data_IF_943802463146
#
_entry.id   IF_943802463146
#
_cell.length_a   1.000
_cell.length_b   1.000
_cell.length_c   1.000
_cell.angle_alpha   90.00
_cell.angle_beta   90.00
_cell.angle_gamma   90.00
#
_symmetry.space_group_name_H-M   'P 1'
#
loop_
_entity.id
_entity.type
_entity.pdbx_description
1 polymer ?
#
# COMPACT_ATOMS: atom_id res chain seq x y z
N UNK A 1 -15.42 -27.85 18.23
CA UNK A 1 -15.78 -27.84 16.77
C UNK A 1 -15.02 -27.66 14.97
N UNK A 2 -15.63 -26.50 15.12
CA UNK A 2 -15.19 -26.14 13.62
C UNK A 2 -13.10 -26.17 13.65
N UNK A 3 -12.54 -25.55 14.74
CA UNK A 3 -11.24 -25.48 14.90
C UNK A 3 -10.50 -27.06 14.96
N UNK A 4 -11.46 -28.00 15.18
CA UNK A 4 -10.95 -29.07 15.65
C UNK A 4 -10.95 -29.86 14.16
N UNK A 5 -12.51 -29.71 13.03
CA UNK A 5 -12.09 -30.32 12.23
C UNK A 5 -11.63 -29.06 10.80
N UNK A 6 -11.00 -28.35 10.79
CA UNK A 6 -10.13 -27.56 9.99
C UNK A 6 -8.67 -28.19 10.42
N UNK A 7 -8.44 -28.62 11.71
CA UNK A 7 -7.01 -28.82 11.89
C UNK A 7 -7.11 -30.04 11.46
N UNK A 8 -7.86 -30.91 11.88
CA UNK A 8 -7.91 -32.43 10.90
C UNK A 8 -7.86 -32.52 10.33
N UNK A 9 -8.74 -31.95 9.20
CA UNK A 9 -8.56 -32.08 7.61
C UNK A 9 -7.21 -31.54 7.04
N UNK A 10 -6.59 -30.35 7.53
CA UNK A 10 -5.76 -30.08 7.08
C UNK A 10 -4.28 -31.31 7.66
N UNK A 11 -4.30 -31.68 8.34
CA UNK A 11 -3.65 -32.60 8.90
C UNK A 11 -3.51 -34.18 8.07
N UNK A 12 -4.61 -34.76 7.41
CA UNK A 12 -5.37 -35.60 6.61
C UNK A 12 -4.63 -34.92 5.14
N UNK A 13 -5.13 -34.04 5.05
CA UNK A 13 -4.32 -33.45 3.54
C UNK A 13 -2.84 -34.05 3.54
N UNK A 14 -2.19 -33.04 4.44
CA UNK A 14 -1.17 -32.89 4.39
C UNK A 14 -0.47 -34.81 4.01
N UNK A 15 -0.61 -35.41 5.12
CA UNK A 15 -0.73 -37.20 5.00
C UNK A 15 -0.75 -37.69 3.94
N UNK A 16 -1.69 -37.40 3.14
CA UNK A 16 -2.44 -37.85 1.43
C UNK A 16 -2.88 -38.54 2.14
N UNK A 17 -4.01 -38.90 3.03
CA UNK A 17 -4.98 -39.10 3.05
C UNK A 17 -5.96 -40.27 1.90
N UNK A 18 -5.75 -42.17 1.86
CA UNK A 18 -6.88 -42.41 1.18
C UNK A 18 -7.98 -41.92 0.69
N UNK A 19 -9.15 -41.34 1.81
CA UNK A 19 -10.26 -40.48 1.12
C UNK A 19 -9.59 -39.34 0.35
N UNK A 20 -9.83 -39.02 -0.97
CA UNK A 20 -9.90 -37.92 -1.63
C UNK A 20 -10.19 -36.57 -1.30
N UNK A 21 -10.30 -36.20 -0.21
CA UNK A 21 -11.05 -34.87 0.26
C UNK A 21 -9.90 -33.87 -0.87
N UNK A 22 -11.22 -33.24 -1.46
CA UNK A 22 -11.41 -31.94 -2.29
C UNK A 22 -10.51 -30.39 -1.36
N UNK A 23 -9.74 -30.61 -1.59
CA UNK A 23 -8.67 -29.06 -0.52
C UNK A 23 -9.73 -28.18 -0.89
N UNK A 24 -10.38 -27.63 -1.69
CA UNK A 24 -11.38 -26.57 -1.99
C UNK A 24 -12.41 -26.65 -0.83
N UNK A 25 -12.48 -28.07 0.07
CA UNK A 25 -13.58 -28.05 1.49
C UNK A 25 -13.06 -26.97 2.36
N UNK A 26 -11.72 -27.11 2.38
CA UNK A 26 -10.95 -26.64 3.60
C UNK A 26 -10.92 -25.07 3.62
N UNK A 27 -10.33 -24.64 2.35
CA UNK A 27 -10.53 -22.90 1.91
C UNK A 27 -11.79 -22.54 2.03
N UNK A 28 -12.78 -23.09 1.82
CA UNK A 28 -14.00 -22.86 1.61
C UNK A 28 -14.66 -22.43 3.08
N UNK A 29 -14.30 -23.65 4.03
CA UNK A 29 -14.59 -23.94 5.21
C UNK A 29 -13.92 -22.30 6.16
N UNK A 30 -12.66 -22.44 6.00
CA UNK A 30 -11.99 -20.92 6.43
C UNK A 30 -12.30 -19.93 5.69
N UNK A 31 -12.91 -19.42 4.63
CA UNK A 31 -13.10 -18.27 4.20
C UNK A 31 -14.51 -17.86 4.99
N UNK A 32 -15.72 -18.89 4.75
CA UNK A 32 -16.91 -18.75 5.45
C UNK A 32 -17.02 -18.65 7.11
N UNK A 33 -16.28 -19.51 7.63
CA UNK A 33 -16.43 -19.50 9.17
C UNK A 33 -15.64 -18.85 9.93
N UNK A 34 -14.65 -18.12 9.54
CA UNK A 34 -13.60 -17.47 10.15
C UNK A 34 -14.57 -15.94 9.93
N UNK A 35 -15.18 -15.79 8.98
CA UNK A 35 -15.61 -14.74 8.60
C UNK A 35 -16.97 -14.42 9.52
N UNK A 36 -17.63 -15.43 9.94
CA UNK A 36 -18.82 -15.85 10.54
C UNK A 36 -18.65 -15.19 11.93
N UNK A 37 -17.25 -16.21 12.07
CA UNK A 37 -16.94 -15.75 13.64
C UNK A 37 -16.46 -14.42 13.96
N UNK A 38 -15.94 -13.80 13.20
CA UNK A 38 -15.72 -12.20 13.28
C UNK A 38 -16.54 -11.27 13.38
N UNK A 39 -18.01 -11.92 12.56
CA UNK A 39 -19.29 -11.18 12.31
C UNK A 39 -20.19 -11.50 13.64
N UNK A 40 -20.21 -12.65 14.26
CA UNK A 40 -21.02 -12.43 15.35
C UNK A 40 -19.96 -12.54 16.95
N UNK A 41 -18.71 -11.88 16.90
CA UNK A 41 -17.81 -11.73 17.69
C UNK A 41 -17.30 -13.16 18.69
N UNK A 42 -17.21 -14.02 17.88
CA UNK A 42 -16.75 -15.40 18.53
C UNK A 42 -15.52 -15.35 19.79
N UNK A 43 -15.87 -15.88 20.38
CA UNK A 43 -14.75 -15.99 21.59
C UNK A 43 -12.78 -16.44 20.86
N UNK A 44 -12.10 -15.43 21.00
CA UNK A 44 -10.75 -15.87 20.42
C UNK A 44 -10.64 -17.48 20.35
N UNK A 45 -10.64 -18.28 21.98
CA UNK A 45 -10.42 -19.48 21.68
C UNK A 45 -10.57 -20.55 21.10
N UNK A 46 -12.05 -20.39 20.68
CA UNK A 46 -12.51 -21.18 19.84
C UNK A 46 -12.36 -20.96 18.24
N UNK A 47 -11.35 -20.11 17.94
CA UNK A 47 -9.85 -20.13 16.67
C UNK A 47 -9.06 -19.92 16.61
N UNK A 48 -8.75 -19.72 17.43
CA UNK A 48 -6.84 -19.96 18.03
C UNK A 48 -6.22 -21.09 17.33
N UNK A 49 -6.61 -22.29 17.26
CA UNK A 49 -5.75 -23.10 16.51
C UNK A 49 -5.74 -23.15 14.94
N UNK A 50 -6.74 -21.93 14.18
CA UNK A 50 -6.70 -21.99 12.98
C UNK A 50 -5.69 -20.62 12.73
N UNK A 51 -6.08 -19.71 13.42
CA UNK A 51 -4.95 -18.22 13.71
C UNK A 51 -3.93 -18.85 13.70
N UNK A 52 -3.08 -19.26 13.22
CA UNK A 52 -1.65 -19.56 13.77
C UNK A 52 -0.48 -19.62 12.36
N UNK A 53 0.88 -19.52 12.68
CA UNK A 53 1.88 -19.31 11.95
C UNK A 53 2.10 -20.95 10.94
N UNK A 54 1.65 -21.77 11.44
CA UNK A 54 0.91 -23.59 11.30
C UNK A 54 0.21 -23.17 9.94
N UNK A 55 -1.14 -22.78 9.81
CA UNK A 55 -1.77 -22.31 9.01
C UNK A 55 -1.76 -21.60 7.96
N UNK A 56 -1.07 -20.96 8.36
CA UNK A 56 -0.30 -19.47 7.13
C UNK A 56 1.02 -20.55 6.38
N UNK A 57 1.33 -20.98 7.07
CA UNK A 57 2.65 -21.62 5.84
C UNK A 57 1.55 -23.09 5.51
N UNK A 58 0.78 -23.42 6.06
CA UNK A 58 0.21 -24.64 4.80
C UNK A 58 -0.25 -24.02 3.75
N UNK A 59 -0.99 -22.32 3.97
CA UNK A 59 -1.96 -21.90 3.05
C UNK A 59 -0.76 -21.64 1.91
N UNK A 60 0.14 -20.74 2.17
CA UNK A 60 1.46 -20.95 1.48
C UNK A 60 1.91 -21.68 0.51
N UNK A 61 2.25 -22.85 1.23
CA UNK A 61 2.77 -24.07 -0.14
C UNK A 61 1.45 -24.52 -0.89
N UNK A 62 -0.04 -24.77 -0.27
CA UNK A 62 -0.82 -24.61 -1.58
C UNK A 62 -0.70 -24.08 -2.32
N UNK A 63 -0.88 -22.57 -2.07
CA UNK A 63 -0.86 -21.06 -2.67
C UNK A 63 0.15 -21.56 -4.10
N UNK A 64 1.23 -21.71 -3.33
CA UNK A 64 2.46 -21.84 -4.38
C UNK A 64 2.24 -22.98 -5.17
N UNK A 65 1.88 -23.82 -4.92
CA UNK A 65 1.66 -25.22 -5.63
C UNK A 65 0.54 -24.83 -6.51
N UNK A 66 -0.86 -24.72 -6.43
CA UNK A 66 -1.91 -23.67 -7.15
C UNK A 66 -1.16 -22.62 -8.43
N UNK A 67 -0.50 -21.80 -7.82
CA UNK A 67 0.21 -20.57 -8.43
C UNK A 67 1.02 -21.50 -9.95
N UNK A 68 1.74 -22.26 -9.44
CA UNK A 68 2.37 -23.37 -10.57
C UNK A 68 1.84 -24.41 -11.37
N UNK A 69 0.79 -24.99 -10.87
CA UNK A 69 -0.28 -25.59 -11.48
C UNK A 69 -1.10 -24.67 -12.47
N UNK A 70 -1.40 -23.55 -12.27
CA UNK A 70 -1.76 -22.68 -13.19
C UNK A 70 -0.77 -22.29 -14.17
N UNK A 71 0.19 -21.87 -14.13
CA UNK A 71 1.29 -21.67 -14.88
C UNK A 71 1.48 -22.63 -16.12
N UNK A 72 1.80 -24.38 -15.37
CA UNK A 72 2.03 -25.18 -16.20
C UNK A 72 0.44 -25.67 -17.05
N UNK A 73 -0.72 -24.92 -16.90
CA UNK A 73 -1.61 -25.31 -17.72
C UNK A 73 -2.23 -24.36 -17.75
N UNK A 74 -1.79 -23.51 -17.97
CA UNK A 74 -1.85 -21.88 -18.74
C UNK A 74 -2.74 -22.32 -19.93
N UNK A 75 -2.28 -23.03 -20.76
CA UNK A 75 -2.33 -23.19 -22.45
C UNK A 75 -3.49 -24.73 -22.60
N UNK A 76 -3.85 -25.07 -21.11
CA UNK A 76 -5.21 -26.03 -21.24
C UNK A 76 -6.51 -25.93 -21.82
N UNK A 77 -7.31 -26.92 -21.58
CA UNK A 77 -8.71 -26.47 -22.33
C UNK A 77 -9.28 -25.95 -20.99
N UNK A 78 -10.20 -25.42 -21.20
CA UNK A 78 -11.04 -24.21 -19.96
C UNK A 78 -11.35 -24.78 -19.37
N UNK A 79 -11.87 -25.82 -18.84
CA UNK A 79 -12.71 -26.46 -17.95
C UNK A 79 -11.33 -26.74 -16.76
N UNK A 80 -10.14 -26.96 -17.13
CA UNK A 80 -8.63 -27.44 -16.24
C UNK A 80 -8.73 -25.85 -15.87
N UNK A 81 -8.70 -25.42 -16.75
CA UNK A 81 -8.34 -23.14 -16.46
C UNK A 81 -9.50 -23.00 -15.51
N UNK A 82 -10.66 -23.39 -15.76
CA UNK A 82 -11.52 -22.87 -14.84
C UNK A 82 -11.29 -23.45 -13.23
N UNK A 83 -11.67 -24.44 -13.07
CA UNK A 83 -11.27 -25.28 -11.99
C UNK A 83 -10.40 -24.85 -11.02
N UNK A 84 -8.73 -24.66 -11.69
CA UNK A 84 -7.32 -24.44 -11.31
C UNK A 84 -7.97 -22.47 -10.85
N UNK A 85 -8.78 -21.85 -11.97
CA UNK A 85 -8.56 -20.62 -11.26
C UNK A 85 -9.52 -20.32 -9.97
N UNK A 86 -10.73 -21.30 -9.98
CA UNK A 86 -11.96 -21.35 -8.89
C UNK A 86 -11.03 -21.72 -7.50
N UNK A 87 -10.15 -22.89 -7.57
CA UNK A 87 -9.64 -23.49 -6.91
C UNK A 87 -8.37 -22.33 -6.25
N UNK A 88 -7.53 -21.20 -6.45
CA UNK A 88 -6.44 -20.61 -6.68
C UNK A 88 -7.39 -19.23 -5.92
N UNK A 89 -8.52 -18.70 -6.29
CA UNK A 89 -9.44 -17.97 -5.89
C UNK A 89 -9.91 -18.42 -4.06
N UNK A 90 -10.34 -19.83 -3.66
CA UNK A 90 -10.40 -19.92 -2.56
C UNK A 90 -9.18 -20.17 -1.77
N UNK A 91 -8.03 -20.36 -2.25
CA UNK A 91 -7.31 -20.85 -1.38
C UNK A 91 -6.73 -18.92 -1.05
N UNK A 92 -6.83 -17.83 -1.94
CA UNK A 92 -6.15 -16.80 -1.96
C UNK A 92 -7.57 -15.77 -0.79
N UNK A 93 -8.61 -16.42 -1.16
CA UNK A 93 -9.98 -16.12 0.04
C UNK A 93 -9.51 -16.69 1.40
N UNK A 94 -9.34 -17.49 1.49
CA UNK A 94 -9.22 -18.05 3.26
C UNK A 94 -7.86 -17.90 3.36
N UNK A 95 -6.78 -17.78 2.69
CA UNK A 95 -5.53 -16.74 3.37
C UNK A 95 -6.03 -14.92 3.90
N UNK A 96 -6.48 -14.61 2.85
CA UNK A 96 -7.05 -12.87 2.91
C UNK A 96 -7.94 -13.12 4.67
N UNK A 97 -8.79 -14.11 4.51
CA UNK A 97 -10.15 -14.03 5.82
C UNK A 97 -9.01 -14.61 7.02
N UNK A 98 -8.20 -15.57 7.11
CA UNK A 98 -7.05 -15.57 8.21
C UNK A 98 -6.57 -14.34 8.70
N UNK A 99 -5.74 -13.49 7.56
CA UNK A 99 -5.27 -12.63 8.04
C UNK A 99 -6.02 -11.21 8.53
N UNK A 100 -6.92 -11.11 7.95
CA UNK A 100 -8.11 -10.27 8.34
C UNK A 100 -8.72 -10.52 9.74
N UNK A 101 -8.98 -11.89 9.90
CA UNK A 101 -9.43 -12.34 11.22
C UNK A 101 -8.18 -12.09 12.37
N UNK A 102 -7.00 -12.36 12.17
CA UNK A 102 -6.06 -12.26 12.72
C UNK A 102 -5.96 -10.43 13.38
N UNK A 103 -5.98 -9.60 12.10
CA UNK A 103 -5.94 -8.67 12.51
C UNK A 103 -7.36 -8.02 13.61
N UNK A 104 -8.70 -8.36 13.16
CA UNK A 104 -9.32 -7.75 13.91
C UNK A 104 -9.03 -8.32 15.80
N UNK A 105 -9.18 -9.64 15.41
CA UNK A 105 -9.19 -10.03 16.96
C UNK A 105 -7.60 -9.19 17.99
N UNK A 106 -6.66 -9.14 16.65
CA UNK A 106 -5.48 -8.10 17.21
C UNK A 106 -5.79 -6.45 18.04
N UNK A 107 -6.75 -6.18 17.10
CA UNK A 107 -7.65 -5.03 17.13
C UNK A 107 -8.31 -4.66 18.82
N UNK A 108 -9.25 -6.22 18.71
CA UNK A 108 -10.05 -6.48 19.76
C UNK A 108 -9.08 -6.70 21.12
N UNK A 109 -8.30 -6.87 21.26
CA UNK A 109 -7.15 -7.96 22.40
C UNK A 109 -6.91 -6.42 23.65
N UNK A 110 -7.85 -6.74 24.55
CA UNK A 110 -7.35 -6.34 25.65
C UNK A 110 -6.53 -6.40 26.57
N UNK A 111 -6.49 -7.76 26.70
CA UNK A 111 -5.06 -8.52 27.88
C UNK A 111 -3.70 -8.46 27.05
N UNK A 112 -2.89 -8.03 28.04
CA UNK A 112 -1.11 -8.01 27.85
C UNK A 112 -1.35 -9.07 27.19
N UNK A 113 -1.43 -10.36 27.54
CA UNK A 113 -0.65 -11.66 27.53
C UNK A 113 -1.57 -11.65 26.18
N UNK A 114 -2.57 -11.55 25.69
CA UNK A 114 -3.45 -11.48 24.08
C UNK A 114 -2.25 -10.80 23.23
N UNK A 115 -2.16 -9.91 23.40
CA UNK A 115 -1.30 -8.96 22.90
C UNK A 115 0.28 -9.09 22.44
N UNK A 116 0.77 -9.99 23.97
CA UNK A 116 2.37 -10.67 23.20
C UNK A 116 1.84 -12.05 22.67
N UNK A 117 0.97 -12.94 21.96
CA UNK A 117 0.69 -13.83 21.52
C UNK A 117 0.68 -13.17 19.84
N UNK A 118 -0.18 -12.31 19.80
CA UNK A 118 -0.39 -11.73 18.45
C UNK A 118 1.25 -11.25 17.43
N UNK A 119 1.45 -10.29 19.14
CA UNK A 119 2.98 -9.80 18.54
C UNK A 119 4.30 -10.90 18.07
N UNK A 120 4.20 -12.13 18.90
CA UNK A 120 4.88 -13.54 18.37
C UNK A 120 4.23 -13.51 17.52
N UNK A 121 3.19 -13.90 16.94
CA UNK A 121 2.87 -14.11 15.80
C UNK A 121 3.07 -13.48 14.48
N UNK A 122 2.76 -12.27 14.70
CA UNK A 122 3.47 -10.94 13.65
C UNK A 122 4.70 -11.41 13.60
N UNK A 123 5.34 -11.32 14.55
CA UNK A 123 7.23 -12.08 13.82
C UNK A 123 7.64 -12.53 14.05
N UNK A 124 7.18 -13.86 13.86
CA UNK A 124 7.10 -14.89 13.42
C UNK A 124 6.73 -15.10 11.68
N UNK A 125 5.58 -14.61 11.20
CA UNK A 125 4.74 -14.10 9.89
C UNK A 125 5.57 -13.04 9.48
N UNK A 126 5.98 -11.99 9.99
CA UNK A 126 6.78 -11.40 9.44
C UNK A 126 8.24 -11.50 8.79
N UNK A 127 8.93 -12.53 9.68
CA UNK A 127 10.31 -12.81 9.65
C UNK A 127 10.29 -14.28 8.05
N UNK A 128 9.37 -14.67 8.03
CA UNK A 128 9.11 -15.55 6.58
C UNK A 128 9.33 -15.09 5.31
N UNK A 129 10.24 -15.19 4.54
CA UNK A 129 10.17 -14.89 3.78
C UNK A 129 9.09 -15.27 2.21
N UNK A 130 8.78 -16.75 2.27
CA UNK A 130 7.95 -17.00 1.64
C UNK A 130 6.53 -16.24 1.95
N UNK A 131 6.29 -16.28 3.54
CA UNK A 131 4.76 -15.16 3.40
C UNK A 131 5.22 -13.80 2.51
N UNK A 132 5.85 -13.01 2.95
CA UNK A 132 6.42 -11.76 2.48
C UNK A 132 5.93 -11.80 0.41
N UNK A 133 6.50 -12.82 0.26
CA UNK A 133 6.74 -12.95 -1.39
C UNK A 133 4.96 -13.15 -1.58
N UNK A 134 4.41 -13.87 -0.94
CA UNK A 134 3.16 -13.91 -2.10
C UNK A 134 2.49 -13.19 -2.24
N UNK A 135 2.11 -11.89 -1.49
CA UNK A 135 1.39 -11.16 -2.45
C UNK A 135 1.97 -10.80 -3.77
N UNK A 136 3.29 -10.57 -3.87
CA UNK A 136 4.30 -10.37 -5.39
C UNK A 136 3.64 -11.54 -6.14
N UNK A 137 3.61 -13.00 -5.91
CA UNK A 137 3.40 -13.65 -7.15
C UNK A 137 2.23 -13.80 -7.32
N UNK A 138 1.15 -13.38 -6.36
CA UNK A 138 -0.11 -13.34 -6.77
C UNK A 138 -0.98 -11.70 -7.59
N UNK A 139 -0.08 -10.79 -7.53
CA UNK A 139 -0.26 -10.01 -7.96
C UNK A 139 0.82 -10.54 -10.01
N UNK A 140 1.52 -10.96 -9.85
CA UNK A 140 1.90 -11.21 -11.26
C UNK A 140 0.94 -12.45 -11.74
N UNK A 141 0.34 -12.95 -11.18
CA UNK A 141 -0.98 -14.15 -11.81
C UNK A 141 -2.12 -13.16 -12.45
N UNK A 142 -2.81 -12.09 -11.32
CA UNK A 142 -3.15 -11.07 -11.55
C UNK A 142 -3.33 -10.96 -12.59
N UNK A 143 -2.17 -10.48 -13.37
CA UNK A 143 -2.14 -9.72 -14.79
C UNK A 143 -2.62 -10.83 -16.16
N UNK A 144 -2.19 -11.81 -15.41
CA UNK A 144 -2.88 -13.21 -16.45
C UNK A 144 -4.56 -13.76 -16.42
N UNK A 145 -5.35 -13.00 -15.50
CA UNK A 145 -6.22 -13.56 -14.98
C UNK A 145 -7.27 -12.38 -14.83
N UNK A 146 -8.48 -12.33 -15.30
CA UNK A 146 -9.00 -11.52 -15.33
C UNK A 146 -10.39 -11.86 -14.40
N UNK A 147 -9.89 -12.03 -13.44
CA UNK A 147 -11.09 -11.99 -11.94
C UNK A 147 -10.89 -10.71 -11.06
N UNK A 148 -11.71 -10.01 -10.87
CA UNK A 148 -11.90 -8.79 -9.82
C UNK A 148 -11.89 -9.02 -8.64
N UNK A 149 -12.58 -10.06 -8.14
CA UNK A 149 -12.57 -10.54 -6.44
C UNK A 149 -11.24 -11.15 -6.41
N UNK A 150 -10.65 -11.93 -6.87
CA UNK A 150 -8.95 -12.49 -7.13
C UNK A 150 -8.39 -11.41 -6.85
N UNK A 151 -8.25 -10.15 -7.44
CA UNK A 151 -7.52 -8.86 -7.77
C UNK A 151 -7.99 -8.44 -6.00
N UNK A 152 -9.22 -8.23 -6.01
CA UNK A 152 -9.30 -7.43 -4.72
C UNK A 152 -8.77 -8.19 -2.94
N UNK A 153 -9.08 -9.40 -3.33
CA UNK A 153 -8.42 -10.16 -2.25
C UNK A 153 -6.85 -10.14 -2.12
N UNK A 154 -6.43 -10.36 -3.24
CA UNK A 154 -4.78 -10.24 -3.19
C UNK A 154 -4.67 -8.24 -2.44
N UNK A 155 -5.34 -7.86 -3.08
CA UNK A 155 -5.05 -5.94 -2.50
C UNK A 155 -5.24 -6.34 -0.90
N UNK A 156 -6.36 -7.12 -0.51
CA UNK A 156 -6.38 -6.74 0.95
C UNK A 156 -5.53 -7.49 1.84
N UNK A 157 -5.06 -8.69 1.53
CA UNK A 157 -3.99 -9.38 1.57
C UNK A 157 -2.67 -9.46 1.49
N UNK A 158 -1.68 -8.02 0.50
CA UNK A 158 -1.10 -7.38 0.66
C UNK A 158 -1.46 -6.54 1.73
N UNK A 159 -2.27 -6.19 1.87
CA UNK A 159 -1.72 -4.90 3.09
C UNK A 159 -1.75 -5.22 4.56
N UNK A 160 -2.73 -6.41 4.53
CA UNK A 160 -2.49 -7.18 5.87
C UNK A 160 -0.93 -8.09 5.99
N UNK A 161 -0.15 -7.95 4.74
CA UNK A 161 0.87 -8.55 4.44
C UNK A 161 1.78 -7.23 5.61
N UNK A 162 1.81 -5.94 4.76
CA UNK A 162 2.60 -4.64 4.89
C UNK A 162 2.14 -4.60 6.78
N UNK A 163 0.87 -4.64 7.34
CA UNK A 163 0.59 -4.65 8.57
C UNK A 163 1.88 -5.90 9.53
N UNK A 164 1.56 -7.13 8.65
CA UNK A 164 2.30 -7.55 9.44
C UNK A 164 3.72 -7.55 9.87
N UNK A 165 4.22 -7.27 8.62
CA UNK A 165 5.71 -6.72 8.43
C UNK A 165 5.64 -5.20 9.36
N UNK A 166 5.29 -4.45 9.78
CA UNK A 166 5.58 -3.11 10.26
C UNK A 166 5.42 -3.94 12.04
N UNK A 167 4.48 -4.20 12.12
CA UNK A 167 4.16 -4.77 13.57
C UNK A 167 5.17 -6.06 14.24
N UNK A 168 5.50 -6.38 13.41
CA UNK A 168 6.61 -7.44 13.30
C UNK A 168 8.01 -7.09 13.23
N UNK A 169 8.27 -5.76 13.17
CA UNK A 169 9.99 -5.41 13.30
C UNK A 169 9.92 -4.45 14.49
N UNK A 170 8.62 -4.19 15.40
CA UNK A 170 8.59 -3.70 16.60
C UNK A 170 8.47 -4.32 17.57
N UNK A 171 8.49 -5.72 17.27
CA UNK A 171 8.44 -6.75 18.88
C UNK A 171 9.87 -7.52 18.53
N UNK A 172 10.38 -8.01 17.05
CA UNK A 172 11.60 -8.57 17.08
C UNK A 172 12.80 -8.12 17.68
N UNK A 173 13.03 -8.66 18.75
CA UNK A 173 14.09 -8.77 19.70
C UNK A 173 15.14 -9.75 19.38
N UNK A 174 14.66 -10.96 18.13
CA UNK A 174 15.24 -11.83 18.20
C UNK A 174 15.78 -11.88 16.50
N UNK A 175 15.00 -11.40 15.61
CA UNK A 175 15.14 -11.77 14.23
C UNK A 175 15.35 -10.26 14.06
N UNK A 176 16.37 -9.96 12.15
CA UNK A 176 16.56 -9.10 11.72
C UNK A 176 15.72 -7.95 11.19
N UNK A 177 15.18 -6.99 11.90
CA UNK A 177 14.69 -5.65 11.28
C UNK A 177 14.48 -6.22 10.14
N UNK A 178 13.29 -6.42 9.24
CA UNK A 178 12.77 -5.80 8.05
C UNK A 178 12.60 -4.44 7.86
N UNK A 179 13.23 -3.58 6.82
CA UNK A 179 12.54 -2.25 6.35
C UNK A 179 11.99 -2.31 5.65
N UNK A 180 10.54 -2.09 6.11
CA UNK A 180 9.29 -2.07 4.91
C UNK A 180 9.69 -0.84 3.48
N UNK A 181 10.62 -0.34 3.03
CA UNK A 181 10.77 0.37 2.15
C UNK A 181 12.31 -0.51 1.15
N UNK A 182 12.38 -1.51 1.85
CA UNK A 182 13.19 -2.80 0.89
C UNK A 182 12.54 -3.74 0.77
N UNK A 183 11.41 -3.98 1.24
CA UNK A 183 10.57 -4.82 0.73
C UNK A 183 9.22 -4.36 -0.07
N UNK A 184 8.72 -3.34 -0.20
CA UNK A 184 7.90 -2.60 -0.87
C UNK A 184 8.95 -2.08 -2.03
N UNK A 185 10.10 -2.03 -2.68
CA UNK A 185 10.87 -1.51 -3.54
C UNK A 185 10.55 -2.76 -4.91
N UNK A 186 10.08 -4.31 -4.54
CA UNK A 186 9.39 -4.65 -5.26
C UNK A 186 7.95 -4.52 -6.01
N UNK A 187 7.58 -3.88 -5.14
CA UNK A 187 6.03 -3.65 -5.50
C UNK A 187 5.81 -2.52 -6.36
N UNK A 188 7.39 -1.53 -6.63
CA UNK A 188 7.03 -0.52 -7.59
C UNK A 188 7.05 -0.83 -9.42
N UNK A 189 6.64 -0.90 -9.78
CA UNK A 189 6.32 -1.84 -10.88
C UNK A 189 4.94 -1.61 -12.01
N UNK A 190 4.86 -1.48 -12.94
CA UNK A 190 4.07 -1.12 -13.74
C UNK A 190 2.75 -2.32 -13.57
N UNK A 191 3.24 -3.36 -13.55
CA UNK A 191 2.04 -4.10 -13.45
C UNK A 191 1.46 -3.70 -11.67
N UNK A 192 1.72 -3.86 -11.19
CA UNK A 192 1.34 -3.59 -10.14
C UNK A 192 0.12 -2.08 -9.73
N UNK A 193 0.96 -1.14 -10.35
CA UNK A 193 0.81 0.05 -10.30
C UNK A 193 -1.17 -0.11 -11.25
N UNK A 194 -0.54 -1.01 -12.31
CA UNK A 194 -1.94 -1.40 -13.30
C UNK A 194 -2.72 -2.50 -12.44
N UNK A 195 -2.62 -2.99 -11.50
CA UNK A 195 -3.67 -4.05 -10.94
C UNK A 195 -4.78 -3.55 -9.75
N UNK A 196 -3.29 -2.10 -8.86
CA UNK A 196 -4.42 -0.83 -8.37
C UNK A 196 -5.24 -0.08 -9.18
N UNK A 197 -5.13 0.42 -10.31
CA UNK A 197 -5.82 1.37 -11.67
C UNK A 197 -7.28 0.10 -11.35
N UNK A 198 -7.08 -0.98 -12.03
CA UNK A 198 -7.94 -2.17 -12.06
C UNK A 198 -9.02 -1.89 -11.03
N UNK A 199 -8.69 -1.90 -9.92
CA UNK A 199 -9.52 -2.02 -8.42
C UNK A 199 -10.10 -0.74 -8.29
N UNK A 200 -9.29 0.91 -8.65
CA UNK A 200 -9.83 1.71 -8.66
C UNK A 200 -10.71 2.39 -9.65
N UNK A 201 -10.81 1.85 -10.51
CA UNK A 201 -11.66 1.64 -11.74
C UNK A 201 -13.24 1.71 -11.22
N UNK A 202 -13.30 0.56 -10.12
CA UNK A 202 -14.62 0.68 -9.15
C UNK A 202 -14.80 1.39 -7.76
N UNK A 203 -14.22 2.11 -7.66
CA UNK A 203 -13.94 3.01 -6.17
C UNK A 203 -15.03 3.60 -5.42
N UNK A 204 -16.90 4.07 -6.26
CA UNK A 204 -17.26 4.20 -5.99
C UNK A 204 -18.15 2.84 -5.26
N UNK A 205 -18.09 1.59 -5.79
CA UNK A 205 -18.49 0.46 -5.72
C UNK A 205 -17.48 -0.44 -4.26
N UNK A 206 -16.68 -0.41 -4.24
CA UNK A 206 -15.45 -0.90 -3.43
C UNK A 206 -15.81 -0.65 -1.95
N UNK A 207 -15.87 -1.43 -0.91
CA UNK A 207 -15.73 -1.36 0.31
C UNK A 207 -14.49 0.38 0.47
N UNK A 208 -14.92 1.04 1.54
CA UNK A 208 -13.70 1.98 1.89
C UNK A 208 -12.40 1.43 2.02
N UNK A 209 -12.76 0.15 3.13
CA UNK A 209 -11.26 -0.32 3.70
C UNK A 209 -10.09 -1.04 1.97
N UNK A 210 -11.36 -1.64 0.99
CA UNK A 210 -10.28 -1.90 -0.43
C UNK A 210 -9.91 -0.46 -0.77
N UNK A 211 -10.49 0.66 -0.48
CA UNK A 211 -9.89 1.52 -1.53
C UNK A 211 -8.54 1.64 -0.74
N UNK A 212 -8.58 2.22 0.59
CA UNK A 212 -7.56 2.34 1.71
C UNK A 212 -6.46 1.40 1.61
N UNK A 213 -6.62 0.32 0.83
CA UNK A 213 -5.76 -0.98 0.79
C UNK A 213 -4.86 -0.57 -0.29
N UNK A 214 -5.59 -0.07 -1.65
CA UNK A 214 -5.00 0.56 -3.14
C UNK A 214 -4.06 1.84 -2.38
N UNK A 215 -4.89 2.79 -1.66
CA UNK A 215 -4.33 3.93 -1.73
C UNK A 215 -2.96 4.41 -0.93
N UNK A 216 -2.66 2.97 0.32
CA UNK A 216 -2.21 2.63 1.09
C UNK A 216 -0.62 2.60 0.64
N UNK A 217 -1.14 1.25 -0.91
CA UNK A 217 -0.02 1.11 -1.56
C UNK A 217 0.81 2.22 -2.61
N UNK A 218 -0.14 3.08 -3.07
CA UNK A 218 -0.02 4.07 -3.84
C UNK A 218 1.23 4.87 -2.96
N UNK A 219 0.57 5.27 -2.26
CA UNK A 219 1.20 6.62 -1.21
C UNK A 219 2.27 6.22 -1.01
N UNK A 220 3.09 4.59 -0.70
CA UNK A 220 4.31 4.21 -0.13
C UNK A 220 5.25 4.00 -1.51
N UNK A 221 4.70 3.91 -2.77
CA UNK A 221 5.15 4.05 -3.93
C UNK A 221 5.56 5.07 -4.57
N UNK A 222 4.60 5.81 -4.11
CA UNK A 222 4.88 7.64 -4.77
C UNK A 222 6.24 8.49 -3.88
N UNK A 223 5.35 8.50 -2.19
CA UNK A 223 6.49 8.35 -1.30
C UNK A 223 7.54 8.09 -0.71
N UNK A 224 7.45 7.10 -0.17
CA UNK A 224 8.35 6.38 -0.14
C UNK A 224 9.84 5.48 -0.38
N UNK A 225 9.14 5.05 -1.78
CA UNK A 225 10.17 4.69 -2.79
C UNK A 225 10.43 5.82 -4.08
N UNK A 226 9.72 6.83 -3.57
CA UNK A 226 10.28 7.94 -4.51
C UNK A 226 9.98 7.77 -5.93
N UNK A 227 8.70 6.74 -6.42
CA UNK A 227 8.99 6.30 -7.41
C UNK A 227 7.43 6.91 -8.16
N UNK A 228 7.25 7.80 -7.99
CA UNK A 228 5.96 8.30 -8.46
C UNK A 228 5.58 9.12 -10.04
N UNK A 229 6.42 8.60 -11.01
CA UNK A 229 6.99 8.74 -12.45
C UNK A 229 5.71 7.68 -12.51
N UNK A 230 5.85 6.70 -11.59
CA UNK A 230 4.90 5.00 -12.25
C UNK A 230 3.58 5.10 -12.27
N UNK A 231 3.27 6.14 -11.22
CA UNK A 231 1.58 6.22 -11.39
C UNK A 231 1.02 7.70 -12.40
N UNK A 232 2.10 8.03 -12.75
CA UNK A 232 1.70 9.52 -13.89
C UNK A 232 1.57 8.52 -15.53
N UNK A 233 0.60 7.89 -15.28
CA UNK A 233 -0.12 7.01 -16.08
C UNK A 233 -1.20 7.46 -17.09
N UNK A 234 -1.47 7.63 -17.94
CA UNK A 234 -2.67 8.22 -18.73
C UNK A 234 -4.19 7.67 -18.05
N UNK A 235 -4.50 6.14 -17.86
CA UNK A 235 -5.02 5.78 -17.72
C UNK A 235 -5.14 5.40 -16.16
N UNK A 236 -4.78 5.60 -14.87
CA UNK A 236 -4.31 5.92 -14.07
C UNK A 236 -4.63 7.68 -13.62
N UNK A 237 -4.28 8.35 -14.09
CA UNK A 237 -4.65 9.74 -14.24
C UNK A 237 -6.40 10.32 -14.37
N UNK A 238 -6.70 9.30 -15.53
CA UNK A 238 -7.93 9.50 -15.56
C UNK A 238 -9.01 9.09 -14.62
N UNK A 239 -9.00 7.49 -14.40
CA UNK A 239 -9.34 7.14 -12.52
C UNK A 239 -9.32 8.45 -11.53
N UNK A 240 -8.41 8.39 -11.14
CA UNK A 240 -8.08 9.97 -10.32
C UNK A 240 -8.76 11.18 -10.33
N UNK A 241 -8.90 11.51 -11.63
CA UNK A 241 -9.95 12.08 -12.21
C UNK A 241 -11.30 12.30 -12.14
N UNK A 242 -11.75 10.78 -12.30
CA UNK A 242 -12.62 9.93 -11.84
C UNK A 242 -13.35 10.47 -10.56
N UNK A 243 -12.30 9.89 -9.99
CA UNK A 243 -12.61 9.69 -8.54
C UNK A 243 -12.86 11.14 -8.08
N UNK A 244 -12.18 12.22 -8.03
CA UNK A 244 -12.45 13.75 -7.36
C UNK A 244 -13.73 14.63 -8.23
N UNK A 245 -14.20 13.85 -9.07
CA UNK A 245 -15.53 14.10 -9.61
C UNK A 245 -16.91 13.26 -9.07
N UNK A 246 -16.71 12.54 -8.34
CA UNK A 246 -17.19 11.74 -7.67
C UNK A 246 -17.88 12.36 -6.08
N UNK A 247 -19.62 12.13 -6.07
CA UNK A 247 -20.03 12.68 -4.72
C UNK A 247 -19.44 12.35 -3.10
N UNK A 248 -18.45 11.48 -3.06
CA UNK A 248 -17.42 10.55 -2.33
C UNK A 248 -16.59 11.30 -1.00
N UNK A 249 -16.75 11.42 -0.22
CA UNK A 249 -16.03 11.91 0.73
C UNK A 249 -14.67 11.19 0.85
N UNK A 250 -13.46 11.79 0.39
CA UNK A 250 -12.31 11.46 0.52
C UNK A 250 -11.62 11.38 1.75
N UNK A 251 -10.90 10.43 2.56
CA UNK A 251 -9.74 10.50 3.26
C UNK A 251 -8.81 11.79 2.85
N UNK A 252 -8.87 12.15 3.29
CA UNK A 252 -7.51 13.96 3.35
C UNK A 252 -6.27 13.45 2.43
N UNK A 253 -5.70 12.60 3.18
CA UNK A 253 -4.21 12.11 2.20
C UNK A 253 -4.95 10.93 0.85
N UNK A 254 -6.09 10.75 0.67
CA UNK A 254 -5.86 10.53 -0.30
C UNK A 254 -6.21 11.25 -1.47
N UNK A 255 -7.07 12.07 -1.07
CA UNK A 255 -7.07 12.95 -2.12
C UNK A 255 -5.68 13.96 -2.14
N UNK A 256 -4.56 14.33 -0.81
CA UNK A 256 -3.58 14.92 -1.33
C UNK A 256 -2.75 13.74 -2.37
N UNK A 257 -2.35 12.65 -2.39
CA UNK A 257 -2.03 11.99 -3.28
C UNK A 257 -2.43 11.93 -4.92
N UNK A 258 -3.77 12.21 -4.85
CA UNK A 258 -4.64 12.47 -6.36
C UNK A 258 -3.59 13.73 -6.83
N UNK A 259 -3.82 14.29 -5.83
CA UNK A 259 -3.79 16.34 -6.30
C UNK A 259 -2.25 16.36 -6.61
N UNK A 260 -0.91 15.69 -5.78
CA UNK A 260 -0.23 15.25 -5.78
C UNK A 260 0.72 15.11 -7.17
N UNK A 261 -0.02 13.95 -7.87
CA UNK A 261 0.14 12.74 -9.12
C UNK A 261 -0.22 13.74 -10.13
N UNK A 262 -1.60 14.67 -9.73
CA UNK A 262 -2.25 15.18 -11.28
C UNK A 262 -1.21 16.44 -11.20
N UNK A 263 -0.98 17.49 -10.07
CA UNK A 263 -0.13 18.27 -10.33
C UNK A 263 1.07 18.33 -11.13
N UNK A 264 2.15 17.15 -10.27
CA UNK A 264 3.12 16.69 -11.20
C UNK A 264 3.13 16.23 -12.67
N UNK A 265 2.17 15.58 -12.74
CA UNK A 265 2.07 15.27 -14.51
C UNK A 265 1.63 17.07 -15.26
N UNK A 266 1.05 17.65 -14.37
CA UNK A 266 0.57 18.88 -15.33
C UNK A 266 2.06 19.85 -15.35
N UNK A 267 2.86 20.08 -14.62
CA UNK A 267 4.47 20.35 -14.48
C UNK A 267 5.37 19.79 -15.37
N UNK A 268 4.94 18.14 -15.33
CA UNK A 268 5.82 17.94 -16.52
C UNK A 268 5.41 18.51 -18.13
N UNK A 269 4.42 18.21 -18.47
CA UNK A 269 3.75 18.54 -19.88
C UNK A 269 4.05 19.87 -20.47
N UNK A 270 4.12 21.10 -19.10
CA UNK A 270 4.47 22.34 -19.19
C UNK A 270 5.65 22.38 -19.87
N UNK A 271 6.28 21.69 -18.79
CA UNK A 271 8.60 21.71 -18.74
C UNK A 271 8.78 21.23 -20.26
N UNK A 272 7.84 20.14 -21.04
CA UNK A 272 8.16 19.69 -22.14
C UNK A 272 7.66 20.11 -23.61
N UNK A 273 6.30 20.97 -23.47
CA UNK A 273 5.82 21.63 -24.06
C UNK A 273 6.76 23.23 -24.23
N UNK A 274 7.39 23.57 -23.39
CA UNK A 274 8.69 24.61 -23.08
C UNK A 274 9.63 24.50 -23.96
N UNK A 275 9.89 23.28 -23.11
CA UNK A 275 11.30 22.80 -24.34
C UNK A 275 11.12 22.51 -25.97
N UNK A 276 10.11 22.04 -26.07
CA UNK A 276 9.73 22.04 -27.60
C UNK A 276 9.90 23.19 -28.34
N UNK A 277 8.93 24.43 -27.62
CA UNK A 277 9.14 25.71 -28.58
C UNK A 277 10.40 26.40 -28.15
N UNK A 278 11.24 25.94 -27.35
CA UNK A 278 12.68 26.79 -27.78
C UNK A 278 13.66 26.03 -28.43
N UNK A 279 13.57 24.58 -28.43
CA UNK A 279 14.28 24.20 -29.52
C UNK A 279 13.73 24.42 -31.15
N UNK A 280 12.21 24.91 -31.56
CA UNK A 280 11.78 25.02 -32.50
C UNK A 280 12.36 26.72 -33.11
N UNK A 281 12.32 27.50 -32.16
CA UNK A 281 12.89 29.01 -32.14
C UNK A 281 14.55 28.50 -32.53
N UNK A 282 15.39 27.63 -31.63
CA UNK A 282 16.50 27.81 -31.92
C UNK A 282 17.05 27.14 -33.19
N UNK A 283 16.26 26.64 -34.16
CA UNK A 283 16.81 26.42 -35.34
C UNK A 283 16.55 27.45 -36.76
N UNK A 284 16.75 28.78 -36.37
CA UNK A 284 16.63 29.76 -37.58
C UNK A 284 17.76 30.72 -37.22
N UNK A 285 18.90 30.95 -37.96
CA UNK A 285 19.74 31.79 -38.10
C UNK A 285 20.32 32.39 -37.24
N UNK A 286 21.56 31.16 -37.16
CA UNK A 286 22.89 32.22 -37.13
C UNK A 286 23.52 33.52 -37.91
N UNK A 287 23.31 34.46 -37.17
CA UNK A 287 23.90 35.82 -37.61
C UNK A 287 24.03 36.73 -36.52
N UNK A 288 25.47 37.25 -36.32
CA UNK A 288 26.12 37.92 -35.64
C UNK A 288 25.00 39.39 -34.41
N UNK A 289 25.87 39.33 -33.65
CA UNK A 289 25.40 40.46 -32.78
C UNK A 289 23.98 41.00 -31.82
N UNK A 290 23.70 41.21 -31.03
CA UNK A 290 24.12 42.81 -29.82
C UNK A 290 22.95 42.25 -28.78
N UNK A 291 23.92 42.32 -27.65
CA UNK A 291 23.75 42.26 -26.23
C UNK A 291 22.05 43.00 -26.26
N UNK A 292 21.48 42.42 -25.17
CA UNK A 292 20.21 42.30 -24.41
C UNK A 292 20.09 41.49 -23.63
N UNK A 293 20.00 41.72 -22.20
CA UNK A 293 19.67 40.84 -20.62
C UNK A 293 18.81 39.74 -21.40
N UNK A 294 18.78 38.30 -20.94
CA UNK A 294 18.11 37.46 -20.69
C UNK A 294 18.10 37.05 -19.10
N UNK A 295 17.79 37.85 -18.45
CA UNK A 295 17.37 37.23 -17.25
C UNK A 295 16.19 36.27 -17.42
N UNK A 296 16.49 35.02 -18.21
CA UNK A 296 14.98 34.53 -18.44
C UNK A 296 15.77 33.15 -18.47
N UNK A 297 15.37 32.18 -17.27
CA UNK A 297 14.97 30.99 -17.12
C UNK A 297 16.09 30.17 -16.06
N UNK A 298 16.22 30.84 -15.10
CA UNK A 298 17.12 30.19 -13.50
C UNK A 298 16.09 29.36 -12.89
N UNK A 299 14.67 29.10 -13.73
CA UNK A 299 13.55 28.12 -12.35
C UNK A 299 13.35 26.96 -13.57
N UNK A 300 14.28 26.56 -14.21
CA UNK A 300 13.71 25.05 -14.96
C UNK A 300 14.88 24.22 -14.20
N UNK A 301 15.50 24.78 -13.46
CA UNK A 301 16.85 23.78 -12.84
C UNK A 301 16.27 22.96 -11.34
N UNK A 302 14.91 23.53 -10.97
CA UNK A 302 14.91 23.02 -9.74
C UNK A 302 13.88 21.55 -9.40
N UNK A 303 14.05 20.71 -10.53
CA UNK A 303 13.31 19.45 -10.87
C UNK A 303 13.32 18.36 -9.95
N UNK A 304 14.71 18.22 -9.17
CA UNK A 304 14.96 17.11 -8.41
C UNK A 304 14.95 17.39 -7.11
N UNK A 305 15.00 18.64 -6.75
CA UNK A 305 14.86 18.37 -5.08
C UNK A 305 14.03 18.83 -4.00
N UNK A 306 12.94 19.04 -4.66
CA UNK A 306 11.57 19.84 -3.98
C UNK A 306 10.74 18.51 -3.55
N UNK A 307 10.80 17.23 -4.48
CA UNK A 307 9.82 15.97 -4.15
C UNK A 307 9.47 15.64 -2.60
N UNK A 308 11.24 15.87 -2.03
CA UNK A 308 10.98 14.96 -0.41
C UNK A 308 9.79 16.42 0.35
N UNK A 309 10.24 17.66 -0.23
CA UNK A 309 9.26 18.61 1.01
C UNK A 309 7.81 18.15 1.23
N UNK A 310 7.29 17.38 -0.37
CA UNK A 310 5.82 17.01 -0.42
C UNK A 310 5.45 16.18 0.66
N UNK A 311 6.59 14.92 0.58
CA UNK A 311 6.37 14.02 1.18
C UNK A 311 6.44 13.91 2.81
N UNK A 312 7.50 14.65 3.10
CA UNK A 312 7.94 14.83 4.78
C UNK A 312 6.66 15.67 5.35
N UNK A 313 6.17 16.35 4.24
CA UNK A 313 4.39 17.19 4.75
C UNK A 313 3.63 15.83 5.33
N UNK A 314 3.36 14.88 3.79
CA UNK A 314 2.11 14.32 4.30
C UNK A 314 2.21 13.24 5.21
N UNK A 315 3.92 12.92 5.92
CA UNK A 315 4.28 12.11 6.29
C UNK A 315 3.70 12.48 8.22
N UNK A 316 4.63 13.80 8.11
CA UNK A 316 4.37 14.26 9.26
C UNK A 316 3.00 15.51 9.77
N UNK A 317 2.20 15.44 8.93
CA UNK A 317 1.25 16.53 8.95
C UNK A 317 -0.15 16.27 10.42
N UNK A 318 0.09 15.39 11.13
CA UNK A 318 -0.61 14.71 11.90
C UNK A 318 0.07 15.07 13.00
N UNK A 319 1.54 15.14 13.27
CA UNK A 319 2.20 15.21 14.27
C UNK A 319 2.05 16.73 15.06
N UNK A 320 2.32 17.05 16.57
CA UNK A 320 2.27 18.17 17.03
C UNK A 320 2.61 19.36 16.55
N UNK A 321 4.29 19.10 15.75
CA UNK A 321 4.75 20.62 15.08
C UNK A 321 5.75 19.43 13.76
N UNK A 322 4.73 19.34 12.90
CA UNK A 322 4.97 19.24 11.75
C UNK A 322 6.58 19.58 11.43
N UNK A 323 6.18 20.79 11.12
CA UNK A 323 6.71 21.78 10.29
C UNK A 323 8.40 21.39 10.58
N UNK A 324 8.84 21.18 12.41
CA UNK A 324 9.86 21.23 12.81
C UNK A 324 10.22 19.45 12.62
N UNK A 325 9.55 18.73 12.55
CA UNK A 325 10.12 17.43 12.35
C UNK A 325 10.32 17.17 10.43
N UNK A 326 9.93 18.35 9.58
CA UNK A 326 10.32 18.47 7.99
C UNK A 326 11.68 19.27 8.18
N UNK A 327 11.76 20.04 9.02
CA UNK A 327 13.27 20.33 8.96
C UNK A 327 14.19 19.91 9.44
N UNK A 328 14.25 18.53 10.53
CA UNK A 328 14.87 17.62 10.64
C UNK A 328 15.70 16.78 9.61
N UNK A 329 14.71 16.04 8.81
CA UNK A 329 15.01 15.96 7.54
C UNK A 329 15.45 16.67 5.70
N UNK A 330 15.14 18.21 5.92
CA UNK A 330 15.28 19.06 4.89
C UNK A 330 16.00 20.04 5.84
N UNK A 331 17.39 20.10 5.11
CA UNK A 331 18.44 21.16 5.57
C UNK A 331 17.68 22.87 5.10
N UNK A 332 16.53 22.78 5.53
CA UNK A 332 15.90 24.33 5.05
C UNK A 332 15.10 25.52 6.33
N UNK A 333 15.07 26.23 5.51
CA UNK A 333 14.58 27.01 7.26
C UNK A 333 12.99 27.12 7.27
N UNK A 334 12.69 26.73 8.69
CA UNK A 334 11.18 26.51 9.27
C UNK A 334 9.97 27.32 8.07
N UNK A 335 10.83 28.92 7.93
CA UNK A 335 9.51 30.40 7.41
C UNK A 335 9.85 29.58 6.09
N UNK A 336 11.10 28.94 5.35
CA UNK A 336 11.56 28.76 3.57
C UNK A 336 10.54 26.96 3.24
N UNK A 337 10.24 26.21 4.52
CA UNK A 337 9.54 25.17 4.45
C UNK A 337 7.95 25.80 3.85
N UNK A 338 6.93 26.34 4.83
CA UNK A 338 5.78 26.79 4.41
C UNK A 338 5.67 27.92 3.62
N UNK A 339 6.76 28.87 3.21
CA UNK A 339 6.84 29.47 1.78
C UNK A 339 6.65 28.42 0.87
N UNK A 340 7.22 27.27 0.65
CA UNK A 340 7.52 26.45 -0.79
C UNK A 340 6.32 25.59 -0.21
N UNK A 341 5.12 25.35 0.41
CA UNK A 341 4.69 24.53 0.83
C UNK A 341 3.49 25.46 0.00
N UNK A 342 3.11 26.48 0.41
CA UNK A 342 2.41 27.68 -0.27
C UNK A 342 2.73 27.54 -1.93
N UNK A 343 4.09 28.27 -2.42
CA UNK A 343 4.09 28.53 -3.27
C UNK A 343 4.01 27.44 -4.51
N UNK A 344 4.20 26.34 -3.51
CA UNK A 344 4.06 25.25 -4.57
C UNK A 344 2.66 24.18 -4.66
N UNK A 345 1.65 24.96 -3.95
CA UNK A 345 0.29 24.47 -3.89
C UNK A 345 -0.08 23.15 -2.83
N UNK A 346 1.10 22.51 -1.97
CA UNK A 346 0.83 21.84 -1.60
C UNK A 346 -0.02 21.66 -0.38
N UNK A 347 -0.28 22.77 0.39
CA UNK A 347 -1.35 22.86 1.08
C UNK A 347 -2.26 24.41 0.87
N UNK A 348 -3.35 24.18 1.29
CA UNK A 348 -4.63 25.34 1.36
C UNK A 348 -4.00 26.63 2.06
N UNK A 349 -4.58 27.80 2.20
CA UNK A 349 -4.15 29.23 3.03
C UNK A 349 -4.65 28.67 4.26
N UNK A 350 -5.89 27.78 4.38
CA UNK A 350 -6.06 27.74 6.14
C UNK A 350 -5.31 26.81 6.17
N UNK A 351 -4.94 25.99 6.09
CA UNK A 351 -4.09 24.34 6.56
C UNK A 351 -2.57 25.34 6.70
N UNK A 352 -1.80 26.33 5.93
CA UNK A 352 -1.11 27.13 6.46
C UNK A 352 -1.16 27.70 7.34
N UNK A 353 -2.22 28.46 8.14
CA UNK A 353 -2.78 29.30 9.25
C UNK A 353 -2.36 28.11 10.36
N UNK A 354 -3.08 26.98 9.98
CA UNK A 354 -2.60 25.71 11.08
C UNK A 354 -1.53 25.38 10.92
N UNK A 355 -0.94 25.22 10.23
CA UNK A 355 0.96 24.80 10.84
C UNK A 355 1.87 25.87 11.43
N UNK A 356 1.04 27.27 10.72
CA UNK A 356 1.57 28.28 11.61
C UNK A 356 1.33 28.23 12.87
N UNK A 357 0.08 27.72 13.40
CA UNK A 357 -0.39 27.93 14.76
C UNK A 357 0.66 27.23 15.81
N UNK A 358 0.29 25.64 14.78
CA UNK A 358 1.06 24.22 15.41
C UNK A 358 2.38 24.15 15.85
N UNK A 359 3.12 24.86 14.91
CA UNK A 359 4.65 26.07 14.90
C UNK A 359 4.85 26.23 16.48
N UNK A 360 3.88 27.53 16.45
CA UNK A 360 4.11 28.67 17.49
C UNK A 360 3.77 28.14 18.71
N UNK A 361 2.75 27.21 18.88
CA UNK A 361 2.49 26.35 20.20
C UNK A 361 3.46 25.28 21.04
N UNK A 362 4.47 24.53 19.94
CA UNK A 362 5.45 23.82 20.21
C UNK A 362 6.42 24.67 20.14
N UNK A 363 6.33 26.15 19.92
CA UNK A 363 7.52 27.20 20.68
C UNK A 363 7.91 27.48 22.08
N UNK A 364 6.23 27.31 21.97
CA UNK A 364 5.84 28.05 23.46
C UNK A 364 5.41 27.04 24.55
N UNK A 365 5.17 25.91 24.45
CA UNK A 365 5.41 24.75 25.10
C UNK A 365 7.29 24.16 25.27
N UNK A 366 7.69 24.71 24.37
CA UNK A 366 9.47 24.30 24.66
C UNK A 366 10.13 25.63 25.84
N UNK A 367 9.05 26.49 25.52
CA UNK A 367 9.67 27.95 26.58
C UNK A 367 9.14 27.59 27.97
N UNK A 368 8.27 26.78 28.53
CA UNK A 368 7.32 26.50 29.87
C UNK A 368 8.05 25.14 30.62
N UNK A 369 8.51 24.83 29.71
CA UNK A 369 9.68 23.58 30.13
C UNK A 369 11.49 23.62 30.27
N UNK A 370 11.33 24.72 30.52
CA UNK A 370 12.85 25.40 30.98
C UNK A 370 12.62 25.42 32.84
N UNK A 371 12.99 24.45 33.13
CA UNK A 371 13.15 24.77 34.92
C UNK A 371 13.59 25.78 35.01
N UNK A 372 13.51 26.80 36.13
CA UNK A 372 14.69 27.51 37.20
C UNK A 372 15.26 26.34 38.52
#
# INVERSE_FOLDING_TARGET
>A
GFSDLAVKIKELLLKGSPVGIDKSVLFWMLSYFLHLAASVNLSFNHISPILSSDFVTFLIFECVNACENMELHFNSNDVVKKYLSVHLNLIVTAFKEIMSTIDLYFRKSCSQKDKMLFNELYGRLSSMQCFRQIPLLLFQICSKYNSKQFLEDVTILNHHTMIAIDRGSSYSSQHKKIKMVSHLQQFATKNIVECCRKVLENFKFNSHFLNECVFTLLHHIAGDLHSSHLLIEPSLLKVFSEILKEDIELDQYQEDLIMYILTKFSREVQTKFIKEQQIKKGGSKLSDDSSINSSVSSHCLLIEEDDDLFWWYLQFEQDKDPVSRISEHLPTSKQDILSKLQIKGFVSVEKLKLLKEKMKAAQDSKLEAIPN
#
